data_IF_538430535481
#
_entry.id   IF_538430535481
#
_cell.length_a   1.000
_cell.length_b   1.000
_cell.length_c   1.000
_cell.angle_alpha   90.00
_cell.angle_beta   90.00
_cell.angle_gamma   90.00
#
_symmetry.space_group_name_H-M   'P 1'
#
loop_
_entity.id
_entity.type
_entity.pdbx_description
1 polymer ?
#
# COMPACT_ATOMS: atom_id res chain seq x y z
N UNK A 1 -26.48 -16.17 2.48
CA UNK A 1 -25.04 -15.87 0.91
C UNK A 1 -24.95 -14.63 0.69
N UNK A 2 -25.34 -13.25 1.38
CA UNK A 2 -24.89 -12.20 1.21
C UNK A 2 -23.49 -12.26 2.21
N UNK A 3 -23.59 -13.09 3.47
CA UNK A 3 -22.33 -12.89 4.18
C UNK A 3 -20.78 -13.33 3.20
N UNK A 4 -21.26 -14.45 2.55
CA UNK A 4 -20.14 -14.56 2.00
C UNK A 4 -19.72 -13.93 0.80
N UNK A 5 -20.49 -13.56 -0.08
CA UNK A 5 -20.39 -12.33 -0.82
C UNK A 5 -19.60 -11.42 -0.30
N UNK A 6 -20.09 -10.84 0.41
CA UNK A 6 -18.93 -9.45 1.67
C UNK A 6 -17.45 -10.37 1.89
N UNK A 7 -17.45 -11.18 2.53
CA UNK A 7 -16.31 -11.40 2.93
C UNK A 7 -15.25 -12.11 1.58
N UNK A 8 -15.75 -12.12 0.41
CA UNK A 8 -14.91 -12.53 -0.53
C UNK A 8 -14.94 -11.57 -1.64
N UNK A 9 -15.77 -10.26 -1.55
CA UNK A 9 -15.65 -9.03 -1.87
C UNK A 9 -14.22 -8.25 -1.10
N UNK A 10 -14.76 -8.42 0.45
CA UNK A 10 -13.50 -7.78 1.36
C UNK A 10 -11.93 -8.68 0.61
N UNK A 11 -12.02 -9.89 0.65
CA UNK A 11 -10.66 -10.42 0.51
C UNK A 11 -10.58 -10.26 -0.63
N UNK A 12 -10.87 -9.73 -2.10
CA UNK A 12 -10.89 -10.06 -2.98
C UNK A 12 -9.97 -8.31 -3.10
N UNK A 13 -10.72 -7.18 -2.74
CA UNK A 13 -9.92 -6.00 -2.09
C UNK A 13 -8.84 -5.72 -1.64
N UNK A 14 -8.64 -6.29 -0.76
CA UNK A 14 -7.31 -6.73 0.07
C UNK A 14 -6.45 -7.22 -0.98
N UNK A 15 -6.46 -8.19 -1.93
CA UNK A 15 -5.60 -9.19 -2.74
C UNK A 15 -5.22 -7.75 -3.67
N UNK A 16 -6.19 -7.57 -4.26
CA UNK A 16 -5.75 -6.71 -5.49
C UNK A 16 -4.83 -4.97 -4.40
N UNK A 17 -5.34 -4.69 -3.34
CA UNK A 17 -4.40 -3.76 -2.91
C UNK A 17 -3.19 -4.33 -2.55
N UNK A 18 -2.72 -5.61 -1.88
CA UNK A 18 -1.62 -5.80 -1.86
C UNK A 18 -1.22 -5.93 -3.44
N UNK A 19 -1.21 -6.22 -4.64
CA UNK A 19 -0.91 -6.13 -5.73
C UNK A 19 -0.28 -4.83 -6.04
N UNK A 20 -1.34 -3.85 -5.84
CA UNK A 20 -0.68 -2.31 -6.34
C UNK A 20 0.54 -1.67 -5.42
N UNK A 21 0.40 -2.64 -4.29
CA UNK A 21 1.81 -2.66 -3.46
C UNK A 21 2.73 -3.14 -4.34
N UNK A 22 2.61 -3.99 -4.07
CA UNK A 22 3.79 -4.97 -4.87
C UNK A 22 4.17 -4.33 -7.03
N UNK A 23 3.15 -3.77 -7.33
CA UNK A 23 4.10 -3.11 -8.53
C UNK A 23 4.63 -1.48 -7.94
N UNK A 24 4.03 -1.11 -6.59
CA UNK A 24 4.72 -0.40 -6.45
C UNK A 24 6.42 -0.46 -6.02
N UNK A 25 6.51 -1.26 -5.72
CA UNK A 25 7.83 -1.92 -4.83
C UNK A 25 8.68 -2.26 -6.11
N UNK A 26 7.62 -2.56 -7.45
CA UNK A 26 8.92 -2.77 -8.47
C UNK A 26 9.21 -1.47 -8.78
N UNK A 27 8.33 -0.37 -9.40
CA UNK A 27 8.93 0.43 -9.43
C UNK A 27 10.24 1.17 -9.11
N UNK A 28 9.56 1.56 -7.55
CA UNK A 28 10.61 1.95 -7.00
C UNK A 28 12.06 1.54 -6.79
N UNK A 29 11.74 0.22 -6.95
CA UNK A 29 13.16 -0.76 -7.16
C UNK A 29 13.81 -0.48 -8.79
N UNK A 30 12.97 -0.18 -9.94
CA UNK A 30 13.64 0.44 -10.94
C UNK A 30 14.24 1.85 -11.16
N UNK A 31 13.66 2.71 -10.28
CA UNK A 31 13.96 3.59 -10.29
C UNK A 31 15.03 3.98 -9.16
N UNK A 32 14.93 3.43 -8.29
CA UNK A 32 16.48 3.24 -7.58
C UNK A 32 17.12 2.94 -8.28
N UNK A 33 17.44 2.02 -9.65
CA UNK A 33 18.67 1.42 -10.57
C UNK A 33 18.88 2.19 -11.53
N UNK A 34 17.50 3.44 -11.86
CA UNK A 34 17.87 4.26 -12.77
C UNK A 34 18.71 5.47 -12.26
N UNK A 35 18.39 6.09 -11.02
CA UNK A 35 19.02 6.80 -9.89
C UNK A 35 20.01 6.38 -9.47
N UNK A 36 20.50 5.10 -8.89
CA UNK A 36 22.08 5.11 -8.96
C UNK A 36 22.69 5.22 -9.72
N UNK A 37 22.44 4.70 -11.43
CA UNK A 37 23.31 5.17 -12.73
C UNK A 37 23.68 6.35 -13.18
N UNK A 38 22.79 7.33 -12.16
CA UNK A 38 22.85 9.10 -12.82
C UNK A 38 23.73 9.49 -11.35
N UNK A 39 24.76 9.73 -11.22
CA UNK A 39 25.78 10.77 -10.52
C UNK A 39 25.24 12.19 -10.39
N UNK A 40 24.61 12.33 -11.09
CA UNK A 40 24.19 13.87 -11.15
C UNK A 40 22.98 14.33 -10.21
N UNK A 41 22.63 13.39 -9.23
CA UNK A 41 21.38 13.75 -8.31
C UNK A 41 21.53 13.43 -7.16
N UNK A 42 21.41 14.69 -6.12
CA UNK A 42 21.62 14.65 -4.98
C UNK A 42 21.05 13.52 -3.97
N UNK A 43 21.64 12.60 -3.12
CA UNK A 43 21.11 11.05 -2.62
C UNK A 43 19.79 11.58 -1.92
N UNK A 44 19.70 12.93 -1.12
CA UNK A 44 17.99 13.24 -0.33
C UNK A 44 17.32 13.16 -1.45
N UNK A 45 17.03 13.30 -2.73
CA UNK A 45 15.96 13.47 -3.42
C UNK A 45 15.37 12.03 -4.57
N UNK A 46 16.35 11.43 -3.96
CA UNK A 46 16.10 9.74 -4.42
C UNK A 46 15.47 9.09 -3.13
N UNK A 47 15.87 9.47 -2.24
CA UNK A 47 15.18 8.75 -0.86
C UNK A 47 13.91 9.59 -0.58
N UNK A 48 13.59 10.57 -0.89
CA UNK A 48 12.87 11.81 -1.00
C UNK A 48 11.61 10.42 -2.09
N UNK A 49 11.52 10.70 -2.97
CA UNK A 49 10.94 10.19 -3.99
C UNK A 49 10.76 8.74 -3.34
N UNK A 50 11.61 7.77 -3.05
CA UNK A 50 11.29 6.93 -2.29
C UNK A 50 10.23 6.37 -1.11
N UNK A 51 10.57 7.27 -0.31
CA UNK A 51 9.75 7.38 0.91
C UNK A 51 8.18 7.68 0.34
N UNK A 52 7.77 8.59 -0.59
CA UNK A 52 6.76 8.95 -1.05
C UNK A 52 5.37 7.81 -1.64
N UNK A 53 6.53 7.24 -2.39
CA UNK A 53 6.06 5.62 -2.70
C UNK A 53 4.95 4.91 -1.94
N UNK A 54 5.65 4.85 -0.56
CA UNK A 54 5.46 4.04 0.42
C UNK A 54 4.39 4.52 1.29
N UNK A 55 5.10 5.60 1.73
CA UNK A 55 3.89 6.66 2.39
C UNK A 55 1.95 6.08 2.17
N UNK A 56 1.63 6.81 1.18
CA UNK A 56 0.60 6.13 0.59
C UNK A 56 -0.33 5.06 0.70
N UNK A 57 0.55 4.08 0.19
CA UNK A 57 -0.07 2.40 0.55
C UNK A 57 -0.70 2.10 1.98
N UNK A 58 0.95 2.84 3.02
CA UNK A 58 0.84 2.60 4.37
C UNK A 58 -0.32 2.97 5.51
N UNK A 59 -0.08 4.30 4.80
CA UNK A 59 -1.29 5.20 5.48
C UNK A 59 -3.08 4.53 5.34
N UNK A 60 -2.76 4.07 4.25
CA UNK A 60 -4.51 3.52 3.09
C UNK A 60 -4.59 2.12 4.12
N UNK A 61 -3.34 1.30 4.07
CA UNK A 61 -3.52 0.18 4.85
C UNK A 61 -3.99 0.53 6.71
N UNK A 62 -3.14 1.35 7.14
CA UNK A 62 -3.63 1.46 8.66
C UNK A 62 -4.93 1.92 8.95
N UNK A 63 -5.42 2.97 7.76
CA UNK A 63 -6.57 3.37 7.84
C UNK A 63 -8.01 2.43 7.32
N UNK A 64 -7.49 1.67 7.13
CA UNK A 64 -8.62 0.18 6.43
C UNK A 64 -8.90 -0.46 8.05
N UNK A 65 -7.24 -0.85 8.64
CA UNK A 65 -7.19 -1.46 9.76
C UNK A 65 -8.03 -0.77 10.77
N UNK A 66 -7.72 0.39 10.77
CA UNK A 66 -8.88 1.25 11.82
C UNK A 66 -10.00 1.07 11.67
N UNK A 67 -10.63 1.06 10.77
CA UNK A 67 -12.00 0.67 10.52
C UNK A 67 -12.62 -0.27 10.29
N UNK A 68 -11.81 -1.28 10.00
CA UNK A 68 -12.12 -2.86 10.00
C UNK A 68 -12.81 -3.04 10.97
N UNK A 69 -11.41 -2.63 12.64
CA UNK A 69 -11.67 -3.21 13.63
C UNK A 69 -12.83 -2.71 14.34
N UNK A 70 -12.69 -0.77 13.73
CA UNK A 70 -14.02 -0.71 14.77
C UNK A 70 -15.46 -1.22 14.19
N UNK A 71 -15.48 -0.91 13.13
CA UNK A 71 -16.69 -1.61 12.49
C UNK A 71 -17.06 -3.23 13.24
N UNK A 72 -16.33 -3.89 13.22
CA UNK A 72 -16.16 -5.19 14.20
C UNK A 72 -16.34 -5.22 15.43
N UNK A 73 -16.33 -4.04 16.27
CA UNK A 73 -16.10 -3.85 17.78
C UNK A 73 -17.41 -3.40 18.16
N UNK A 74 -18.04 -2.41 17.29
CA UNK A 74 -19.51 -2.38 17.11
C UNK A 74 -20.56 -3.08 16.97
N UNK A 75 -20.53 -4.19 16.03
CA UNK A 75 -20.71 -5.38 16.09
C UNK A 75 -21.12 -6.74 17.04
N UNK A 76 -20.30 -6.59 17.73
CA UNK A 76 -20.26 -7.58 19.07
C UNK A 76 -21.11 -6.62 19.90
N UNK A 77 -21.32 -5.77 20.03
CA UNK A 77 -22.68 -4.89 21.24
C UNK A 77 -24.29 -4.74 20.94
#
# INVERSE_FOLDING_TARGET
>A
MEKLINDFSIGTIMFVWQLFILLGLITAFWAMIVLAKDQRENLGIKLLVFVSFFIIPLFSSIFYLIHYYSKRKNAIR
#
